data_IF_809636864001
#
_entry.id   IF_809636864001
#
_cell.length_a   1.000
_cell.length_b   1.000
_cell.length_c   1.000
_cell.angle_alpha   90.00
_cell.angle_beta   90.00
_cell.angle_gamma   90.00
#
_symmetry.space_group_name_H-M   'P 1'
#
loop_
_entity.id
_entity.type
_entity.pdbx_description
1 polymer ?
#
# COMPACT_ATOMS: atom_id res chain seq x y z
N UNK A 1 29.18 5.83 -17.09
CA UNK A 1 29.20 4.19 -15.97
C UNK A 1 28.38 5.18 -15.11
N UNK A 2 29.17 5.68 -14.42
CA UNK A 2 28.06 6.30 -12.89
C UNK A 2 26.75 6.69 -13.50
N UNK A 3 26.82 8.26 -14.44
CA UNK A 3 25.43 8.41 -14.67
C UNK A 3 24.37 7.25 -15.16
N UNK A 4 24.90 6.45 -16.11
CA UNK A 4 23.62 5.22 -16.72
C UNK A 4 23.51 4.24 -15.18
N UNK A 5 24.24 4.00 -13.91
CA UNK A 5 24.23 3.57 -12.95
C UNK A 5 23.33 4.38 -12.27
N UNK A 6 23.10 5.37 -12.52
CA UNK A 6 21.77 6.25 -11.07
C UNK A 6 20.91 6.02 -11.93
N UNK A 7 20.66 6.15 -13.32
CA UNK A 7 19.90 6.29 -14.40
C UNK A 7 18.42 4.85 -13.79
N UNK A 8 19.71 3.60 -14.01
CA UNK A 8 19.10 2.08 -13.46
C UNK A 8 18.44 2.79 -12.31
N UNK A 9 19.09 3.05 -11.16
CA UNK A 9 18.53 3.28 -9.79
C UNK A 9 17.42 3.99 -9.63
N UNK A 10 16.89 5.08 -10.85
CA UNK A 10 15.84 5.60 -10.56
C UNK A 10 15.07 4.98 -11.21
N UNK A 11 15.38 4.11 -12.44
CA UNK A 11 13.97 3.09 -12.52
C UNK A 11 13.75 1.90 -11.86
N UNK A 12 14.61 1.56 -11.29
CA UNK A 12 14.70 0.88 -9.83
C UNK A 12 13.39 1.24 -9.00
N UNK A 13 13.66 2.22 -8.96
CA UNK A 13 13.25 3.03 -7.68
C UNK A 13 11.87 3.56 -8.29
N UNK A 14 11.27 3.83 -8.91
CA UNK A 14 10.03 3.85 -10.08
C UNK A 14 9.25 2.70 -10.05
N UNK A 15 9.92 1.16 -10.11
CA UNK A 15 9.60 -0.34 -10.35
C UNK A 15 9.55 -0.86 -8.78
N UNK A 16 9.63 0.04 -7.57
CA UNK A 16 9.68 -0.65 -6.32
C UNK A 16 10.81 -1.46 -5.60
N UNK A 17 12.18 -1.30 -6.49
CA UNK A 17 12.63 -2.45 -6.24
C UNK A 17 13.58 -1.38 -5.13
N UNK A 18 13.53 -1.25 -4.41
CA UNK A 18 14.15 -0.24 -3.25
C UNK A 18 15.78 -1.00 -3.24
N UNK A 19 15.84 -2.23 -2.52
CA UNK A 19 17.10 -2.12 -2.49
C UNK A 19 18.17 -2.38 -3.15
N UNK A 20 17.71 -3.27 -4.51
CA UNK A 20 18.38 -2.94 -5.63
C UNK A 20 18.48 -1.65 -6.13
N UNK A 21 18.04 -0.41 -6.15
CA UNK A 21 17.98 1.13 -6.39
C UNK A 21 18.97 1.30 -5.36
N UNK A 22 18.72 1.34 -4.51
CA UNK A 22 19.83 1.79 -3.27
C UNK A 22 21.32 1.02 -3.35
N UNK A 23 21.44 -0.23 -3.92
CA UNK A 23 22.73 -0.69 -4.28
C UNK A 23 23.03 0.46 -5.94
N UNK A 24 22.37 0.34 -6.82
CA UNK A 24 22.90 1.24 -7.90
C UNK A 24 23.13 2.46 -7.58
N UNK A 25 22.31 2.97 -6.63
CA UNK A 25 22.37 4.39 -6.06
C UNK A 25 23.90 4.61 -5.69
N UNK A 26 24.09 3.51 -4.35
CA UNK A 26 25.62 3.64 -4.43
C UNK A 26 26.69 3.28 -5.33
N UNK A 27 26.54 2.10 -5.80
CA UNK A 27 27.49 2.11 -7.17
C UNK A 27 27.68 3.18 -8.03
N UNK A 28 26.44 3.61 -7.81
CA UNK A 28 26.74 5.27 -9.05
C UNK A 28 27.43 6.22 -8.68
N UNK A 29 26.99 6.50 -7.18
CA UNK A 29 27.36 8.16 -6.27
C UNK A 29 29.13 7.55 -6.58
N UNK A 30 29.63 6.24 -5.96
CA UNK A 30 31.29 5.54 -5.99
C UNK A 30 31.95 5.86 -7.29
N UNK A 31 31.19 6.02 -8.64
CA UNK A 31 31.67 6.25 -9.73
C UNK A 31 31.71 7.25 -9.63
N UNK A 32 31.01 8.05 -9.28
CA UNK A 32 31.01 9.87 -9.52
C UNK A 32 31.80 10.79 -8.92
N UNK A 33 32.36 10.13 -8.15
CA UNK A 33 33.10 10.45 -6.52
C UNK A 33 34.69 10.28 -7.10
N UNK A 34 34.82 8.61 -7.72
CA UNK A 34 36.18 8.56 -8.35
C UNK A 34 36.48 9.59 -9.46
N UNK A 35 35.69 9.25 -10.20
CA UNK A 35 35.95 10.57 -11.29
C UNK A 35 36.32 12.50 -11.03
N UNK A 36 35.58 12.58 -9.53
CA UNK A 36 35.48 13.90 -9.44
C UNK A 36 37.23 13.54 -8.78
N UNK A 37 37.55 12.72 -8.27
CA UNK A 37 38.67 12.64 -7.17
C UNK A 37 40.10 12.76 -8.06
N UNK A 38 39.66 11.92 -9.54
CA UNK A 38 40.54 12.03 -11.13
C UNK A 38 40.90 13.25 -11.81
N UNK A 39 39.60 14.07 -11.70
CA UNK A 39 39.68 15.55 -12.59
C UNK A 39 39.83 16.39 -11.75
N UNK A 40 41.42 16.52 -11.70
CA UNK A 40 41.99 18.11 -10.92
C UNK A 40 41.02 19.43 -11.05
N UNK A 41 40.15 19.93 -10.61
CA UNK A 41 39.58 21.13 -9.95
C UNK A 41 39.28 21.72 -11.44
N UNK A 42 38.12 21.17 -12.17
CA UNK A 42 37.12 21.33 -13.69
C UNK A 42 35.80 21.33 -13.33
N UNK A 43 35.41 19.96 -12.67
CA UNK A 43 33.95 20.27 -12.67
C UNK A 43 32.81 20.57 -11.99
N UNK A 44 32.86 21.50 -11.69
CA UNK A 44 32.44 22.19 -10.90
C UNK A 44 30.84 21.87 -10.22
N UNK A 45 29.91 21.28 -11.20
CA UNK A 45 28.41 20.61 -11.30
C UNK A 45 28.27 18.70 -10.82
N UNK A 46 29.15 18.52 -10.83
CA UNK A 46 29.11 17.04 -9.93
C UNK A 46 28.96 16.60 -8.54
N UNK A 47 29.57 17.67 -7.85
CA UNK A 47 30.04 17.20 -6.65
C UNK A 47 28.33 17.65 -6.28
N UNK A 48 27.57 18.54 -6.44
CA UNK A 48 26.26 18.76 -5.91
C UNK A 48 25.11 17.56 -6.14
N UNK A 49 25.24 17.70 -7.47
CA UNK A 49 24.55 16.42 -7.54
C UNK A 49 24.71 15.03 -6.81
N UNK A 50 25.85 14.61 -6.68
CA UNK A 50 26.44 13.35 -5.98
C UNK A 50 25.66 13.53 -4.50
N UNK A 51 26.20 14.69 -4.28
CA UNK A 51 25.81 15.14 -2.54
C UNK A 51 23.96 15.17 -2.19
N UNK A 52 23.14 15.54 -3.38
CA UNK A 52 22.11 15.36 -3.38
C UNK A 52 21.21 14.30 -3.38
N UNK A 53 21.71 13.53 -4.85
CA UNK A 53 21.41 12.22 -4.25
C UNK A 53 22.24 11.20 -3.13
N UNK A 54 23.38 11.69 -2.46
CA UNK A 54 23.18 11.22 -1.22
C UNK A 54 22.67 11.35 -0.15
N UNK A 55 22.03 12.35 0.28
CA UNK A 55 21.27 12.84 1.15
C UNK A 55 19.41 12.26 0.75
N UNK A 56 19.50 11.97 -0.70
CA UNK A 56 18.64 10.96 -0.84
C UNK A 56 18.40 9.98 -0.04
N UNK A 57 19.49 9.23 -0.89
CA UNK A 57 19.23 7.41 -0.40
C UNK A 57 19.73 7.43 0.83
N UNK A 58 19.97 8.19 1.84
CA UNK A 58 20.22 8.08 3.48
C UNK A 58 19.30 8.29 3.67
N UNK A 59 18.29 9.35 3.32
CA UNK A 59 17.19 9.96 3.60
C UNK A 59 16.20 8.54 3.45
N UNK A 60 16.20 7.54 2.42
CA UNK A 60 15.73 6.78 1.58
C UNK A 60 16.19 5.32 2.57
N UNK A 61 17.08 5.32 3.24
CA UNK A 61 17.92 4.41 3.82
C UNK A 61 17.53 4.38 4.89
N UNK A 62 17.52 5.68 5.65
CA UNK A 62 16.73 5.56 7.60
C UNK A 62 15.68 5.23 7.11
N UNK A 63 14.60 5.82 6.26
CA UNK A 63 13.32 5.49 6.07
C UNK A 63 12.90 4.17 5.91
N UNK A 64 13.73 3.84 5.60
CA UNK A 64 13.04 2.33 4.56
C UNK A 64 14.02 1.19 4.73
N UNK A 65 14.98 0.99 6.05
CA UNK A 65 16.32 -0.10 5.88
C UNK A 65 16.39 0.04 7.78
N UNK A 66 15.26 -0.76 7.91
CA UNK A 66 16.16 -1.66 9.35
C UNK A 66 16.37 -2.90 9.61
N UNK A 67 17.60 -3.34 9.72
CA UNK A 67 17.98 -4.47 9.94
C UNK A 67 17.91 -5.03 8.85
N UNK A 68 18.22 -4.62 7.40
CA UNK A 68 18.25 -4.94 6.12
C UNK A 68 16.81 -5.39 5.44
N UNK A 69 15.84 -5.20 5.96
CA UNK A 69 14.29 -5.36 5.87
C UNK A 69 13.37 -3.95 5.71
N UNK A 70 12.74 -3.60 4.46
CA UNK A 70 11.98 -2.80 3.97
C UNK A 70 10.74 -2.72 5.06
N UNK A 71 10.53 -1.50 6.41
CA UNK A 71 9.78 -1.77 6.80
C UNK A 71 9.40 -0.19 7.43
N UNK A 72 8.28 -0.08 7.05
CA UNK A 72 8.02 1.29 7.11
C UNK A 72 6.45 1.57 8.20
N UNK A 73 6.02 1.92 9.06
CA UNK A 73 5.09 1.96 10.33
C UNK A 73 4.66 3.62 10.48
N UNK A 74 3.44 3.40 10.44
CA UNK A 74 2.12 4.86 10.51
C UNK A 74 1.26 4.76 11.21
N UNK A 75 1.63 5.54 12.50
CA UNK A 75 0.26 5.74 13.51
C UNK A 75 -0.40 6.56 13.08
N UNK A 76 -1.78 6.03 12.57
CA UNK A 76 -2.80 6.73 13.02
C UNK A 76 -3.79 7.18 14.45
N UNK A 77 -3.54 8.35 14.65
CA UNK A 77 -3.92 8.94 16.00
C UNK A 77 -4.96 8.73 16.27
N UNK A 78 -5.92 8.90 17.40
CA UNK A 78 -7.38 9.00 17.38
C UNK A 78 -8.03 10.15 17.37
N UNK A 79 -8.98 10.12 16.26
CA UNK A 79 -9.63 11.06 15.83
C UNK A 79 -9.17 11.60 14.28
N UNK A 80 -7.55 11.57 14.13
CA UNK A 80 -6.69 11.87 12.76
C UNK A 80 -7.81 11.76 11.48
N UNK A 81 -7.34 12.73 10.85
CA UNK A 81 -7.81 12.77 9.08
C UNK A 81 -7.00 12.59 8.01
N UNK A 82 -7.34 12.55 6.87
CA UNK A 82 -6.28 12.63 5.89
C UNK A 82 -5.74 11.04 5.80
N UNK A 83 -6.66 10.01 6.39
CA UNK A 83 -6.03 8.73 5.59
C UNK A 83 -7.18 7.73 5.00
N UNK A 84 -7.14 8.28 3.76
CA UNK A 84 -8.36 7.85 2.61
C UNK A 84 -7.71 6.69 2.13
N UNK A 85 -8.29 5.29 1.65
CA UNK A 85 -7.85 4.01 1.51
C UNK A 85 -6.99 4.90 -0.08
N UNK A 86 -7.43 5.63 -1.02
CA UNK A 86 -6.48 6.27 -2.00
C UNK A 86 -5.04 6.96 -1.17
N UNK A 87 -5.52 7.66 -0.28
CA UNK A 87 -3.68 8.37 -0.13
C UNK A 87 -3.23 7.52 1.19
N UNK A 88 -3.83 6.24 1.99
CA UNK A 88 -2.44 5.32 2.17
C UNK A 88 -1.94 4.70 1.41
N UNK A 89 -2.75 4.40 -0.06
CA UNK A 89 -2.14 3.00 -0.63
C UNK A 89 -1.49 3.72 -2.12
N UNK A 90 -1.72 5.13 -2.05
CA UNK A 90 -1.40 5.81 -3.69
C UNK A 90 0.30 5.31 -4.14
N UNK A 91 1.22 5.21 -3.14
CA UNK A 91 2.56 5.04 -2.80
C UNK A 91 2.94 3.89 -3.43
N UNK A 92 1.74 2.64 -3.29
CA UNK A 92 2.62 1.23 -3.43
C UNK A 92 1.53 0.96 -4.60
N UNK A 93 0.89 1.90 -5.57
CA UNK A 93 -0.30 1.06 -6.71
C UNK A 93 0.77 1.72 -7.60
N UNK A 94 1.37 0.50 -8.33
CA UNK A 94 2.05 0.80 -9.60
C UNK A 94 1.83 0.40 -10.83
N UNK A 95 1.79 0.20 -12.14
CA UNK A 95 1.14 -0.25 -13.04
C UNK A 95 1.15 -1.62 -13.18
N UNK A 96 1.99 -1.70 -12.78
CA UNK A 96 2.67 -3.19 -12.46
C UNK A 96 1.71 -3.88 -11.81
N UNK A 97 0.82 -3.70 -10.78
CA UNK A 97 0.45 -4.36 -10.26
C UNK A 97 -0.94 -4.88 -10.69
N UNK A 98 -1.14 -6.19 -10.96
CA UNK A 98 -2.10 -6.53 -11.55
C UNK A 98 -3.09 -8.12 -10.66
N UNK A 99 -2.18 -8.23 -9.36
CA UNK A 99 -3.39 -9.15 -8.37
C UNK A 99 -3.21 -8.62 -7.10
N UNK A 100 -4.04 -8.79 -6.36
CA UNK A 100 -3.82 -8.63 -4.94
C UNK A 100 -4.69 -9.42 -3.77
N UNK A 101 -4.45 -9.60 -2.72
CA UNK A 101 -4.54 -10.44 -1.77
C UNK A 101 -5.33 -9.30 -0.50
N UNK A 102 -6.27 -9.92 -0.36
CA UNK A 102 -7.01 -8.87 1.38
C UNK A 102 -7.41 -9.95 2.20
N UNK A 103 -6.60 -10.30 3.09
CA UNK A 103 -7.16 -10.89 4.38
C UNK A 103 -7.55 -10.12 5.67
N UNK A 104 -8.98 -10.17 5.80
CA UNK A 104 -9.50 -9.33 6.89
C UNK A 104 -10.74 -10.10 7.32
N UNK A 105 -11.03 -10.64 8.59
CA UNK A 105 -11.46 -11.41 9.36
C UNK A 105 -13.06 -10.56 9.40
N UNK A 106 -13.14 -9.02 9.06
CA UNK A 106 -14.03 -8.32 9.37
C UNK A 106 -15.25 -8.07 8.14
N UNK A 107 -14.73 -8.20 7.25
CA UNK A 107 -15.77 -7.99 6.16
C UNK A 107 -17.21 -8.60 6.12
N UNK A 108 -17.92 -8.53 7.30
CA UNK A 108 -19.20 -9.40 7.30
C UNK A 108 -20.70 -8.12 7.37
N UNK A 109 -21.26 -8.08 7.94
CA UNK A 109 -22.53 -7.28 7.55
C UNK A 109 -23.43 -7.81 9.08
N UNK A 110 -22.43 -7.17 10.39
CA UNK A 110 -23.23 -6.87 11.88
C UNK A 110 -24.15 -6.34 12.28
N UNK A 111 -25.84 -6.15 11.54
CA UNK A 111 -26.76 -5.31 12.00
C UNK A 111 -27.05 -4.04 11.60
N UNK A 112 -28.01 -3.84 10.97
CA UNK A 112 -29.01 -2.34 10.03
C UNK A 112 -28.21 -0.99 10.78
N UNK A 113 -27.48 -0.79 11.59
CA UNK A 113 -26.33 0.09 11.73
C UNK A 113 -25.15 0.37 11.17
N UNK A 114 -24.53 -0.96 10.51
CA UNK A 114 -23.10 -1.31 10.18
C UNK A 114 -22.86 -2.02 9.15
N UNK A 115 -23.77 -1.00 8.07
CA UNK A 115 -23.40 -1.63 6.31
C UNK A 115 -21.58 -1.59 5.73
N UNK A 116 -21.17 -0.76 6.85
CA UNK A 116 -19.59 0.26 6.56
C UNK A 116 -18.59 -0.94 6.24
N UNK A 117 -18.58 -2.28 6.03
CA UNK A 117 -17.37 -2.67 6.21
C UNK A 117 -17.46 -3.52 4.92
N UNK A 118 -18.43 -3.58 4.01
CA UNK A 118 -19.04 -4.33 2.92
C UNK A 118 -18.54 -2.46 2.30
N UNK A 119 -18.80 -1.63 2.50
CA UNK A 119 -18.55 -0.11 1.78
C UNK A 119 -17.04 -0.09 2.35
N UNK A 120 -16.57 -0.06 3.00
CA UNK A 120 -15.01 -0.29 2.99
C UNK A 120 -14.37 -0.95 1.95
N UNK A 121 -14.53 -2.24 1.79
CA UNK A 121 -13.86 -3.28 1.04
C UNK A 121 -14.24 -2.51 -0.44
N UNK A 122 -15.71 -2.34 -0.61
CA UNK A 122 -15.85 -1.37 -1.88
C UNK A 122 -14.94 -0.09 -2.22
N UNK A 123 -14.87 0.64 -1.46
CA UNK A 123 -13.88 1.42 -1.56
C UNK A 123 -12.51 1.63 -1.74
N UNK A 124 -12.01 0.48 -1.18
CA UNK A 124 -11.33 -0.24 -1.50
C UNK A 124 -10.89 -0.59 -3.09
N UNK A 125 -11.75 -1.59 -3.70
CA UNK A 125 -11.79 -1.87 -4.58
C UNK A 125 -11.68 -0.69 -5.70
N UNK A 126 -12.65 0.25 -5.59
CA UNK A 126 -13.05 1.59 -6.46
C UNK A 126 -11.44 2.36 -6.47
N UNK A 127 -10.64 2.49 -5.62
CA UNK A 127 -9.76 3.12 -5.88
C UNK A 127 -8.30 1.98 -6.50
N UNK A 128 -8.32 0.45 -6.41
CA UNK A 128 -7.67 -0.25 -7.35
C UNK A 128 -8.18 -0.02 -8.84
N UNK A 129 -9.22 0.10 -9.01
CA UNK A 129 -10.18 0.02 -10.36
C UNK A 129 -10.01 1.61 -10.98
N UNK A 130 -9.57 2.64 -10.26
CA UNK A 130 -9.47 3.75 -10.26
C UNK A 130 -8.03 4.33 -10.93
N UNK A 131 -7.36 3.86 -9.85
CA UNK A 131 -6.02 3.67 -9.63
C UNK A 131 -5.15 3.92 -11.22
N UNK A 132 -3.78 3.79 -11.09
CA UNK A 132 -2.82 3.73 -12.51
C UNK A 132 -2.31 2.54 -12.15
N UNK A 133 -3.10 1.25 -11.69
CA UNK A 133 -2.59 0.16 -11.69
C UNK A 133 -3.88 -0.64 -12.60
N UNK A 134 -3.37 -2.05 -13.23
CA UNK A 134 -4.03 -2.68 -14.09
C UNK A 134 -4.31 -3.96 -13.34
N UNK A 135 -4.92 -3.85 -12.34
CA UNK A 135 -5.72 -5.06 -11.56
C UNK A 135 -6.31 -5.76 -12.33
N UNK A 136 -6.40 -7.28 -12.15
CA UNK A 136 -7.38 -8.24 -13.20
C UNK A 136 -8.06 -8.98 -11.86
N UNK A 137 -7.19 -9.38 -10.85
CA UNK A 137 -7.64 -10.33 -9.72
C UNK A 137 -7.68 -9.68 -8.49
N UNK A 138 -8.76 -9.84 -7.43
CA UNK A 138 -8.76 -9.37 -6.17
C UNK A 138 -9.02 -10.75 -5.52
N UNK A 139 -8.18 -11.21 -4.81
CA UNK A 139 -8.56 -12.55 -3.84
C UNK A 139 -9.25 -12.18 -2.08
N UNK A 140 -10.15 -11.83 -1.81
CA UNK A 140 -10.35 -11.73 -0.57
C UNK A 140 -10.77 -12.97 0.31
N UNK A 141 -9.47 -13.14 1.33
CA UNK A 141 -10.34 -14.08 2.26
C UNK A 141 -11.07 -13.02 3.65
N UNK A 142 -12.06 -13.59 4.36
CA UNK A 142 -13.11 -13.28 5.01
C UNK A 142 -13.54 -14.34 5.78
N UNK A 143 -14.01 -13.64 6.90
CA UNK A 143 -14.78 -14.74 8.08
C UNK A 143 -15.87 -14.64 7.56
N UNK A 144 -16.80 -16.00 7.66
CA UNK A 144 -18.07 -16.24 7.36
C UNK A 144 -18.76 -15.36 9.11
N UNK A 145 -19.83 -14.92 8.61
CA UNK A 145 -20.71 -14.23 9.76
C UNK A 145 -21.48 -15.58 10.26
N UNK A 146 -22.26 -15.05 11.16
CA UNK A 146 -23.12 -16.31 12.26
C UNK A 146 -25.05 -15.74 11.65
N UNK A 147 -25.30 -16.78 11.58
CA UNK A 147 -26.98 -16.93 11.10
C UNK A 147 -27.06 -16.59 10.01
N UNK A 148 -28.28 -15.58 9.69
CA UNK A 148 -28.84 -14.41 8.75
C UNK A 148 -27.91 -13.59 8.31
N UNK A 149 -26.85 -13.56 8.94
CA UNK A 149 -25.89 -12.60 8.54
C UNK A 149 -24.74 -13.14 7.54
N UNK A 150 -24.85 -14.29 7.58
CA UNK A 150 -23.94 -15.06 6.41
C UNK A 150 -24.60 -14.61 4.96
N UNK A 151 -25.76 -14.88 4.72
CA UNK A 151 -26.60 -14.88 3.53
C UNK A 151 -26.32 -13.33 2.92
N UNK A 152 -26.52 -12.17 3.83
CA UNK A 152 -26.25 -10.98 3.66
C UNK A 152 -25.00 -10.97 3.29
N UNK A 153 -24.23 -11.17 4.12
CA UNK A 153 -22.50 -11.21 3.53
C UNK A 153 -22.08 -11.36 2.37
N UNK A 154 -23.05 -13.06 2.31
CA UNK A 154 -22.61 -13.25 0.40
C UNK A 154 -23.24 -12.19 -0.14
N UNK A 155 -24.60 -11.79 -0.52
CA UNK A 155 -25.33 -11.45 -1.15
C UNK A 155 -24.23 -10.07 -1.30
N UNK A 156 -24.02 -9.48 -0.74
CA UNK A 156 -23.05 -7.82 -0.77
C UNK A 156 -22.02 -8.46 -1.38
N UNK A 157 -21.35 -9.32 -1.11
CA UNK A 157 -20.12 -9.69 -1.89
C UNK A 157 -20.23 -10.49 -3.39
N UNK A 158 -21.14 -10.97 -3.69
CA UNK A 158 -21.34 -11.39 -5.02
C UNK A 158 -21.67 -9.86 -5.78
N UNK A 159 -22.89 -9.00 -5.34
CA UNK A 159 -22.92 -7.80 -5.82
C UNK A 159 -21.55 -6.83 -6.25
N UNK A 160 -20.55 -6.89 -5.39
CA UNK A 160 -19.05 -6.61 -5.43
C UNK A 160 -18.65 -7.11 -7.16
N UNK A 161 -18.48 -8.46 -6.53
CA UNK A 161 -17.74 -9.11 -7.56
C UNK A 161 -18.84 -8.97 -8.74
N UNK A 162 -20.07 -8.84 -8.98
CA UNK A 162 -20.21 -8.83 -10.70
C UNK A 162 -20.25 -7.58 -10.80
N UNK A 163 -20.27 -6.30 -10.04
CA UNK A 163 -19.97 -5.20 -10.34
C UNK A 163 -18.44 -5.26 -10.46
N UNK A 164 -17.55 -5.36 -9.96
CA UNK A 164 -16.08 -5.60 -10.49
C UNK A 164 -15.81 -6.24 -12.04
N UNK A 165 -16.77 -7.29 -11.89
CA UNK A 165 -16.83 -7.82 -13.58
C UNK A 165 -16.68 -6.94 -14.68
N UNK A 166 -17.95 -6.56 -14.58
CA UNK A 166 -18.47 -5.34 -15.68
C UNK A 166 -16.82 -4.20 -15.58
N UNK A 167 -15.85 -4.53 -14.83
CA UNK A 167 -14.82 -3.68 -15.10
C UNK A 167 -13.52 -4.25 -15.48
N UNK A 168 -13.98 -5.51 -16.15
CA UNK A 168 -12.59 -6.59 -16.49
C UNK A 168 -11.73 -6.81 -14.88
N UNK A 169 -12.52 -6.95 -14.26
CA UNK A 169 -11.85 -7.49 -12.34
C UNK A 169 -12.26 -8.87 -12.20
N UNK A 170 -11.94 -9.54 -11.83
CA UNK A 170 -11.93 -10.91 -11.24
C UNK A 170 -12.20 -10.75 -9.80
N UNK A 171 -13.03 -11.17 -8.80
CA UNK A 171 -13.19 -11.01 -7.30
C UNK A 171 -13.15 -12.52 -7.10
N UNK A 172 -12.39 -13.08 -6.42
CA UNK A 172 -12.24 -14.52 -5.40
C UNK A 172 -12.64 -14.09 -4.26
N UNK A 173 -13.31 -15.19 -3.67
CA UNK A 173 -13.78 -14.87 -2.23
C UNK A 173 -13.71 -16.16 -1.98
N UNK A 174 -12.98 -16.15 -0.96
CA UNK A 174 -12.99 -17.53 0.22
C UNK A 174 -13.40 -17.05 1.55
N UNK A 175 -13.82 -17.93 2.40
CA UNK A 175 -14.35 -18.03 4.07
C UNK A 175 -13.55 -18.92 4.95
N UNK A 176 -13.02 -18.23 5.67
CA UNK A 176 -12.26 -18.97 7.25
C UNK A 176 -12.63 -18.60 7.85
N UNK A 177 -13.12 -19.54 9.28
CA UNK A 177 -13.69 -18.98 10.50
C UNK A 177 -12.48 -19.22 11.66
N UNK A 178 -11.02 -19.25 11.02
CA UNK A 178 -9.70 -19.24 11.84
C UNK A 178 -9.15 -18.30 11.55
N UNK A 179 -9.20 -17.48 10.42
CA UNK A 179 -8.28 -16.17 10.11
C UNK A 179 -8.14 -15.04 10.94
N UNK A 180 -7.20 -14.41 11.86
CA UNK A 180 -7.06 -13.27 12.33
C UNK A 180 -6.10 -12.48 12.18
N UNK A 181 -5.60 -12.58 11.19
CA UNK A 181 -4.69 -11.80 10.32
C UNK A 181 -5.20 -10.74 9.52
N UNK A 182 -4.58 -9.33 9.71
CA UNK A 182 -5.60 -8.19 8.76
C UNK A 182 -4.36 -7.74 8.02
N UNK A 183 -3.91 -8.62 6.29
CA UNK A 183 -2.93 -8.29 5.44
C UNK A 183 -3.55 -8.08 4.05
N UNK A 184 -3.06 -6.89 3.56
CA UNK A 184 -2.95 -7.01 2.59
C UNK A 184 -2.08 -6.96 1.49
N UNK A 185 -2.10 -7.69 0.41
CA UNK A 185 -0.32 -8.08 0.04
C UNK A 185 -0.91 -8.07 -1.91
N UNK A 186 0.20 -7.15 -2.18
CA UNK A 186 0.21 -6.94 -3.80
C UNK A 186 1.60 -7.92 -4.82
N UNK A 187 1.02 -8.38 -5.60
CA UNK A 187 1.59 -8.88 -6.26
C UNK A 187 3.18 -8.43 -7.24
N UNK A 188 3.57 -7.28 -6.82
CA UNK A 188 4.65 -6.01 -7.17
C UNK A 188 5.56 -6.29 -5.99
N UNK A 189 5.13 -6.95 -4.74
CA UNK A 189 5.95 -7.47 -3.46
C UNK A 189 5.55 -6.71 -2.32
N UNK A 190 4.75 -5.79 -2.53
CA UNK A 190 4.32 -4.63 -1.42
C UNK A 190 3.20 -5.90 -0.36
N UNK A 191 3.18 -5.27 1.13
CA UNK A 191 2.47 -5.97 2.14
C UNK A 191 2.05 -5.37 3.11
N UNK A 192 0.79 -5.54 3.59
CA UNK A 192 0.65 -3.81 4.25
C UNK A 192 -0.03 -4.56 5.78
N UNK A 193 -0.02 -4.31 6.69
CA UNK A 193 -0.75 -5.10 7.80
C UNK A 193 -1.35 -3.74 8.57
N UNK A 194 -2.63 -3.59 8.57
CA UNK A 194 -3.69 -2.74 9.36
C UNK A 194 -3.82 -3.64 10.57
N UNK A 195 -3.72 -2.99 11.72
CA UNK A 195 -4.10 -3.16 12.82
C UNK A 195 -5.78 -3.17 13.38
N UNK A 196 -6.60 -2.48 12.53
CA UNK A 196 -8.02 -2.65 12.33
C UNK A 196 -8.44 -3.30 11.17
N UNK A 197 -7.53 -3.91 10.12
CA UNK A 197 -8.19 -3.61 8.96
C UNK A 197 -8.30 -2.91 7.99
N UNK A 198 -9.44 -3.18 7.53
CA UNK A 198 -10.35 -1.83 6.76
C UNK A 198 -11.09 -0.87 7.03
N UNK A 199 -11.11 -1.58 8.42
CA UNK A 199 -12.37 -0.41 9.66
C UNK A 199 -11.74 -0.17 10.37
N UNK A 200 -10.99 1.04 10.21
CA UNK A 200 -9.99 1.90 11.01
C UNK A 200 -10.77 3.43 10.90
N UNK A 201 -12.16 3.76 9.90
CA UNK A 201 -13.07 4.82 10.05
C UNK A 201 -13.96 4.39 11.60
N UNK A 202 -14.00 6.14 11.79
CA UNK A 202 -15.10 6.38 13.22
C UNK A 202 -16.46 6.62 11.88
N UNK A 203 -17.95 6.53 12.76
CA UNK A 203 -18.79 6.56 12.07
C UNK A 203 -19.43 8.30 12.19
N UNK A 204 -19.89 8.43 10.94
CA UNK A 204 -20.20 9.72 10.58
C UNK A 204 -21.08 10.63 11.68
N UNK A 205 -20.35 11.75 12.19
CA UNK A 205 -21.43 12.29 13.05
C UNK A 205 -23.16 12.50 13.19
N UNK A 206 -23.11 12.64 11.70
CA UNK A 206 -24.39 12.35 11.29
C UNK A 206 -24.95 12.51 9.74
N UNK A 207 -26.23 12.64 9.35
CA UNK A 207 -26.25 11.91 7.66
C UNK A 207 -25.51 13.13 6.78
N UNK A 208 -25.52 14.30 7.18
CA UNK A 208 -25.44 15.51 6.11
C UNK A 208 -24.17 15.96 6.93
N UNK A 209 -22.91 15.24 7.43
CA UNK A 209 -21.38 16.12 8.26
C UNK A 209 -20.44 15.80 6.93
N UNK A 210 -19.59 16.64 7.53
CA UNK A 210 -18.54 16.91 6.67
C UNK A 210 -17.40 15.69 7.09
N UNK A 211 -16.75 14.52 5.83
CA UNK A 211 -16.45 13.35 5.41
C UNK A 211 -17.66 12.46 5.11
N UNK A 212 -18.63 12.38 4.95
CA UNK A 212 -19.32 11.37 4.87
C UNK A 212 -18.96 10.71 3.89
N UNK A 213 -19.10 11.54 2.39
CA UNK A 213 -18.33 10.52 1.18
C UNK A 213 -17.00 10.63 1.18
N UNK A 214 -16.34 11.49 1.27
CA UNK A 214 -14.84 11.73 1.40
C UNK A 214 -14.31 11.19 2.94
N UNK A 215 -13.51 9.96 2.81
CA UNK A 215 -12.79 9.63 3.90
C UNK A 215 -11.35 9.87 4.52
N UNK A 216 -11.36 11.10 3.66
CA UNK A 216 -9.86 12.10 3.77
C UNK A 216 -10.31 12.99 4.51
N UNK A 217 -11.96 13.49 5.26
CA UNK A 217 -12.37 13.96 5.92
C UNK A 217 -12.75 13.78 7.25
N UNK A 218 -12.93 12.07 6.75
CA UNK A 218 -13.62 11.03 8.17
C UNK A 218 -12.43 11.09 9.92
N UNK A 219 -12.99 11.18 10.80
CA UNK A 219 -12.13 10.72 12.12
C UNK A 219 -11.73 9.60 11.81
N UNK A 220 -10.67 9.20 12.05
CA UNK A 220 -10.01 7.34 12.38
C UNK A 220 -9.92 7.31 14.01
N UNK A 221 -10.47 5.82 14.58
CA UNK A 221 -10.12 5.40 15.39
C UNK A 221 -8.32 4.74 15.01
N UNK A 222 -7.83 5.04 16.74
CA UNK A 222 -6.44 4.71 16.50
C UNK A 222 -6.27 3.38 16.46
N UNK A 223 -5.27 3.58 15.21
CA UNK A 223 -4.47 2.25 14.73
C UNK A 223 -2.68 1.87 14.20
N UNK A 224 -2.16 1.11 13.57
CA UNK A 224 -1.40 1.29 13.37
C UNK A 224 -1.16 0.52 11.98
N UNK A 225 -0.35 1.06 10.84
CA UNK A 225 -0.04 0.31 9.48
C UNK A 225 1.47 0.30 9.69
N UNK A 226 1.47 -1.27 9.06
CA UNK A 226 2.70 -1.40 8.59
C UNK A 226 3.15 -2.18 7.32
N UNK A 227 4.05 -1.29 6.97
CA UNK A 227 4.20 -1.81 5.31
C UNK A 227 5.78 -2.65 5.32
N UNK A 228 5.30 -3.67 4.65
CA UNK A 228 6.73 -4.29 4.20
C UNK A 228 6.73 -4.64 2.80
N UNK A 229 8.12 -5.26 2.42
CA UNK A 229 8.36 -5.40 1.18
C UNK A 229 8.91 -6.68 1.20
N UNK A 230 8.49 -7.65 0.18
CA UNK A 230 8.84 -9.08 -0.35
C UNK A 230 9.98 -9.52 0.11
N UNK A 231 10.77 -9.12 -0.82
CA UNK A 231 12.17 -9.77 -0.82
C UNK A 231 12.74 -9.23 0.94
N UNK A 232 11.93 -9.03 1.82
CA UNK A 232 12.90 -8.74 3.09
C UNK A 232 11.52 -9.01 4.14
N UNK A 233 10.59 -10.24 3.97
CA UNK A 233 9.62 -11.16 4.44
C UNK A 233 10.25 -12.71 4.22
N UNK A 234 10.24 -13.18 5.05
CA UNK A 234 10.93 -14.64 4.62
C UNK A 234 9.91 -14.91 4.22
N UNK A 235 9.62 -16.04 3.15
CA UNK A 235 8.96 -16.85 2.59
C UNK A 235 8.57 -17.74 3.89
N UNK A 236 6.96 -17.57 4.39
CA UNK A 236 6.25 -18.81 4.77
C UNK A 236 6.22 -19.93 3.97
#
# INVERSE_FOLDING_TARGET
AGAETVKRAVELDLASRFQESLVCYQEGIDLLLQVVKGTGRGAAWQPFAAAEIMIYTEKKKSLFFSDGKYHKQIKIEENATGFSYEKLFQEYLTEILTEVWVEDPYIRQVHQASRYWLYNFLRFCEMLVKGPCKVKTIHLLTSSDEGSGRSQQMTGLEEIQQSLRNHGVTLNIALSSSIHDREIRFNNGWMIKIGRGLDYFKKPQGRFSIGYCDFDLRPCQETTVDVFHTKHTKKM
#
